data_IF_530233354884
#
_entry.id   IF_530233354884
#
_cell.length_a   1.000
_cell.length_b   1.000
_cell.length_c   1.000
_cell.angle_alpha   90.00
_cell.angle_beta   90.00
_cell.angle_gamma   90.00
#
_symmetry.space_group_name_H-M   'P 1'
#
loop_
_entity.id
_entity.type
_entity.pdbx_description
1 polymer ?
#
# COMPACT_ATOMS: atom_id res chain seq x y z
N UNK A 1 -21.81 -44.45 27.22
CA UNK A 1 -20.67 -43.20 27.33
C UNK A 1 -20.74 -42.15 26.61
N UNK A 2 -21.31 -41.11 26.93
CA UNK A 2 -21.07 -39.71 26.58
C UNK A 2 -19.80 -39.05 25.93
N UNK A 3 -19.93 -38.72 25.20
CA UNK A 3 -18.93 -38.34 24.11
C UNK A 3 -18.60 -36.71 24.34
N UNK A 4 -17.82 -36.21 25.08
CA UNK A 4 -17.72 -35.10 25.55
C UNK A 4 -16.55 -34.42 24.33
N UNK A 5 -16.95 -33.77 23.51
CA UNK A 5 -16.26 -33.12 22.66
C UNK A 5 -15.30 -32.11 23.35
N UNK A 6 -13.97 -31.82 23.23
CA UNK A 6 -13.35 -30.57 23.70
C UNK A 6 -14.47 -29.16 23.50
N UNK A 7 -14.70 -28.53 24.82
CA UNK A 7 -14.85 -26.87 24.18
C UNK A 7 -13.45 -26.35 24.21
N UNK A 8 -13.21 -25.70 23.34
CA UNK A 8 -11.73 -25.11 23.29
C UNK A 8 -12.03 -23.83 23.34
N UNK A 9 -10.91 -23.62 24.43
CA UNK A 9 -11.13 -22.19 25.63
C UNK A 9 -11.06 -21.18 24.53
N UNK A 10 -11.58 -20.07 24.63
CA UNK A 10 -12.18 -18.92 24.00
C UNK A 10 -11.11 -17.95 24.72
N UNK A 11 -10.34 -18.31 25.50
CA UNK A 11 -9.51 -17.21 26.48
C UNK A 11 -8.17 -17.57 25.69
N UNK A 12 -8.14 -18.13 24.65
CA UNK A 12 -6.30 -18.41 24.02
C UNK A 12 -6.71 -17.56 22.23
N UNK A 13 -7.88 -17.23 22.12
CA UNK A 13 -8.19 -16.85 20.71
C UNK A 13 -8.12 -15.36 20.64
N UNK A 14 -8.58 -14.59 21.70
CA UNK A 14 -8.55 -13.29 21.95
C UNK A 14 -6.89 -13.08 22.46
N UNK A 15 -6.30 -14.06 23.08
CA UNK A 15 -4.58 -13.35 23.57
C UNK A 15 -3.86 -13.52 22.28
N UNK A 16 -4.50 -14.36 20.94
CA UNK A 16 -3.62 -14.34 20.08
C UNK A 16 -3.90 -13.04 19.24
N UNK A 17 -4.89 -12.67 19.18
CA UNK A 17 -5.50 -11.51 18.60
C UNK A 17 -5.10 -10.22 18.97
N UNK A 18 -5.05 -10.59 20.28
CA UNK A 18 -4.41 -8.54 20.93
C UNK A 18 -3.31 -8.51 20.96
N UNK A 19 -2.61 -9.99 20.75
CA UNK A 19 -0.71 -9.89 20.94
C UNK A 19 -0.48 -9.41 19.44
N UNK A 20 -1.36 -10.33 18.18
CA UNK A 20 -1.09 -9.78 16.96
C UNK A 20 -1.01 -8.38 16.57
N UNK A 21 -2.35 -7.68 16.86
CA UNK A 21 -2.67 -6.27 16.83
C UNK A 21 -2.30 -5.27 17.24
N UNK A 22 -1.41 -5.89 18.81
CA UNK A 22 -0.91 -4.91 19.38
C UNK A 22 0.40 -4.73 18.91
N UNK A 23 1.24 -6.18 18.27
CA UNK A 23 3.04 -6.12 17.79
C UNK A 23 2.54 -5.49 16.09
N UNK A 24 1.49 -5.11 15.44
CA UNK A 24 1.26 -4.96 14.04
C UNK A 24 1.36 -3.32 14.37
N UNK A 25 0.45 -3.15 15.41
CA UNK A 25 0.27 -1.60 16.05
C UNK A 25 1.61 -0.63 16.35
N UNK A 26 2.24 -1.60 17.10
CA UNK A 26 4.06 -1.16 17.73
C UNK A 26 4.98 -1.11 16.72
N UNK A 27 4.58 -1.68 15.58
CA UNK A 27 5.53 -1.63 14.65
C UNK A 27 5.38 -0.63 13.62
N UNK A 28 3.78 -0.53 13.11
CA UNK A 28 3.64 0.57 13.04
C UNK A 28 3.97 2.09 13.12
N UNK A 29 4.21 1.80 14.63
CA UNK A 29 4.51 3.11 15.10
C UNK A 29 5.96 3.42 14.91
N UNK A 30 6.66 2.51 15.34
CA UNK A 30 8.22 2.39 14.82
C UNK A 30 8.48 2.93 13.20
N UNK A 31 7.66 2.03 12.45
CA UNK A 31 7.85 2.68 11.27
C UNK A 31 7.12 4.76 11.26
N UNK A 32 6.09 4.88 11.75
CA UNK A 32 5.87 5.98 11.97
C UNK A 32 6.99 7.15 12.25
N UNK A 33 7.61 6.72 13.33
CA UNK A 33 8.81 7.03 13.82
C UNK A 33 10.55 7.47 13.19
N UNK A 34 10.49 6.27 12.54
CA UNK A 34 11.35 6.11 11.29
C UNK A 34 11.08 6.91 10.13
N UNK A 35 9.96 7.03 9.63
CA UNK A 35 9.64 7.85 8.68
C UNK A 35 10.12 9.20 8.83
N UNK A 36 9.85 9.97 10.49
CA UNK A 36 10.23 11.22 10.77
C UNK A 36 11.53 11.28 10.72
N UNK A 37 12.46 10.67 11.44
CA UNK A 37 13.65 10.76 10.97
C UNK A 37 14.04 10.26 10.07
N UNK A 38 13.54 10.46 9.14
CA UNK A 38 14.30 10.52 7.19
C UNK A 38 14.36 8.58 7.42
N UNK A 39 14.70 7.92 8.27
CA UNK A 39 14.91 6.60 7.94
C UNK A 39 14.05 5.77 7.39
N UNK A 40 14.12 5.76 5.38
CA UNK A 40 12.76 5.20 4.91
C UNK A 40 13.05 3.62 4.86
N UNK A 41 14.51 3.76 5.27
CA UNK A 41 14.71 1.80 5.05
C UNK A 41 14.05 1.53 6.24
N UNK A 42 14.20 1.75 7.38
CA UNK A 42 14.19 1.18 8.91
C UNK A 42 12.50 1.06 8.81
N UNK A 43 12.01 2.55 8.04
CA UNK A 43 10.44 2.32 8.00
C UNK A 43 9.55 1.35 7.41
N UNK A 44 10.15 0.74 6.22
CA UNK A 44 10.02 -0.20 5.13
C UNK A 44 10.03 -1.24 5.80
N UNK A 45 10.99 -1.97 6.48
CA UNK A 45 11.03 -2.63 7.37
C UNK A 45 10.00 -2.71 8.51
N UNK A 46 9.82 -1.85 9.39
CA UNK A 46 8.74 -1.84 10.28
C UNK A 46 7.47 -1.78 9.23
N UNK A 47 6.98 -1.15 8.63
CA UNK A 47 5.91 -1.58 7.91
C UNK A 47 5.91 -2.77 7.02
N UNK A 48 6.67 -3.69 7.16
CA UNK A 48 6.64 -5.07 6.51
C UNK A 48 6.22 -5.88 7.81
N UNK A 49 7.17 -5.35 8.87
CA UNK A 49 7.12 -6.64 10.35
C UNK A 49 5.64 -6.05 10.31
N UNK A 50 4.60 -4.70 10.41
CA UNK A 50 3.02 -5.00 11.11
C UNK A 50 2.50 -6.08 10.20
N UNK A 51 3.15 -6.10 8.45
CA UNK A 51 1.88 -6.64 7.92
C UNK A 51 2.17 -7.86 7.96
N UNK A 52 3.60 -8.13 8.47
CA UNK A 52 3.49 -9.94 8.95
C UNK A 52 2.41 -10.29 10.48
N UNK A 53 2.42 -9.29 11.00
CA UNK A 53 1.63 -10.17 12.18
C UNK A 53 -0.10 -9.54 11.73
N UNK A 54 -0.13 -9.00 10.56
CA UNK A 54 -1.90 -8.72 10.10
C UNK A 54 -2.29 -10.16 8.74
N UNK A 55 -0.72 -10.55 8.44
CA UNK A 55 -1.22 -11.94 7.66
C UNK A 55 -1.59 -13.28 8.21
N UNK A 56 -1.66 -13.13 9.65
CA UNK A 56 -2.56 -14.04 10.42
C UNK A 56 -4.22 -14.20 10.42
N UNK A 57 -4.54 -13.30 9.94
CA UNK A 57 -5.80 -12.92 9.46
C UNK A 57 -6.10 -12.60 8.52
N UNK A 58 -5.74 -11.69 7.47
CA UNK A 58 -5.64 -11.34 6.37
C UNK A 58 -5.40 -12.41 5.44
N UNK A 59 -6.80 -13.14 4.38
CA UNK A 59 -6.25 -14.05 3.13
C UNK A 59 -5.52 -13.36 2.45
N UNK A 60 -3.98 -13.67 2.10
CA UNK A 60 -3.33 -13.32 0.80
C UNK A 60 -4.16 -13.54 -0.28
N UNK A 61 -4.82 -12.40 -0.65
CA UNK A 61 -5.14 -12.57 -2.40
C UNK A 61 -3.66 -13.07 -2.96
N UNK A 62 -3.72 -14.49 -3.86
CA UNK A 62 -2.76 -15.29 -4.14
C UNK A 62 -1.89 -14.94 -5.71
N UNK A 63 -0.96 -13.89 -4.91
CA UNK A 63 -0.37 -13.26 -6.55
C UNK A 63 0.90 -12.78 -6.23
N UNK A 64 1.87 -13.54 -5.71
CA UNK A 64 3.14 -13.34 -6.50
C UNK A 64 3.87 -11.85 -6.38
N UNK A 65 5.38 -12.23 -5.36
CA UNK A 65 6.18 -11.07 -5.96
C UNK A 65 7.07 -10.35 -4.89
N UNK A 66 8.03 -10.51 -4.40
CA UNK A 66 9.05 -9.85 -3.32
C UNK A 66 8.65 -10.15 -1.87
N UNK A 67 7.30 -10.78 -1.73
CA UNK A 67 7.27 -11.11 -0.84
C UNK A 67 7.09 -12.67 0.30
N UNK A 68 7.85 -13.17 -0.70
CA UNK A 68 8.46 -14.31 -0.72
C UNK A 68 9.37 -14.93 0.90
N UNK A 69 9.40 -13.89 1.83
CA UNK A 69 9.79 -13.83 3.05
C UNK A 69 8.36 -13.74 3.92
N UNK A 70 7.59 -12.70 3.92
CA UNK A 70 6.51 -12.94 4.70
C UNK A 70 5.54 -14.29 4.31
N UNK A 71 5.84 -14.73 2.97
CA UNK A 71 4.73 -15.74 2.62
C UNK A 71 5.37 -17.13 3.58
N UNK A 72 6.87 -17.14 3.26
CA UNK A 72 7.84 -17.73 4.67
C UNK A 72 7.47 -18.29 5.53
N UNK A 73 7.27 -16.75 6.02
CA UNK A 73 7.73 -16.07 7.95
C UNK A 73 5.55 -16.91 8.01
N UNK A 74 4.83 -16.43 7.33
CA UNK A 74 3.61 -16.70 7.43
C UNK A 74 3.20 -18.27 7.51
N UNK A 75 3.92 -18.52 6.69
CA UNK A 75 3.99 -20.68 5.91
C UNK A 75 4.27 -21.05 7.40
N UNK A 76 5.90 -20.71 7.82
CA UNK A 76 6.61 -21.08 9.26
C UNK A 76 5.89 -21.08 10.74
N UNK A 77 4.88 -20.25 10.51
CA UNK A 77 4.26 -19.93 11.91
C UNK A 77 2.89 -21.09 12.04
N UNK A 78 2.73 -21.91 10.96
CA UNK A 78 1.77 -22.58 10.53
C UNK A 78 0.70 -21.93 10.43
N UNK A 79 -0.13 -22.29 8.95
CA UNK A 79 -0.97 -21.03 8.45
C UNK A 79 -2.78 -21.29 9.31
N UNK A 80 -2.94 -20.34 10.53
CA UNK A 80 -3.99 -20.05 11.38
C UNK A 80 -5.09 -20.11 10.18
N UNK A 81 -6.16 -20.99 10.04
CA UNK A 81 -7.18 -21.30 9.62
C UNK A 81 -8.17 -19.65 9.44
N UNK A 82 -8.49 -19.29 8.25
CA UNK A 82 -9.03 -17.42 8.35
C UNK A 82 -9.82 -18.06 9.55
N UNK A 83 -9.76 -17.33 11.03
CA UNK A 83 -10.78 -17.79 11.58
C UNK A 83 -11.65 -16.92 11.80
N UNK A 84 -12.72 -17.29 12.14
CA UNK A 84 -13.70 -16.43 11.92
C UNK A 84 -14.35 -15.48 12.97
N UNK A 85 -13.08 -14.35 12.76
CA UNK A 85 -13.23 -12.79 13.49
C UNK A 85 -14.28 -12.35 13.66
N UNK A 86 -14.74 -11.88 14.68
CA UNK A 86 -16.45 -10.47 14.69
C UNK A 86 -16.22 -9.93 13.64
N UNK A 87 -17.24 -9.10 12.87
CA UNK A 87 -16.95 -8.13 11.73
C UNK A 87 -16.31 -6.80 12.85
N UNK A 88 -16.23 -6.73 13.53
CA UNK A 88 -15.61 -5.76 14.28
C UNK A 88 -14.17 -5.50 14.33
N UNK A 89 -13.62 -7.07 14.68
CA UNK A 89 -12.53 -6.94 14.63
C UNK A 89 -11.90 -7.14 13.56
N UNK A 90 -12.25 -8.20 12.41
CA UNK A 90 -12.17 -7.91 10.86
C UNK A 90 -12.09 -6.44 10.48
N UNK A 91 -12.86 -5.45 10.56
CA UNK A 91 -12.80 -4.23 10.41
C UNK A 91 -11.51 -3.95 10.65
N UNK A 92 -11.52 -3.87 12.22
CA UNK A 92 -9.79 -3.11 13.05
C UNK A 92 -8.93 -3.56 12.02
N UNK A 93 -8.85 -4.41 12.24
CA UNK A 93 -7.42 -5.17 11.42
C UNK A 93 -7.39 -4.76 9.61
N UNK A 94 -8.74 -4.68 8.99
CA UNK A 94 -8.50 -4.20 7.78
C UNK A 94 -8.23 -2.81 7.79
N UNK A 95 -8.53 -1.87 9.02
CA UNK A 95 -8.21 -0.63 9.31
C UNK A 95 -6.81 -0.32 9.04
N UNK A 96 -6.53 -1.28 10.05
CA UNK A 96 -4.84 -1.24 10.01
C UNK A 96 -4.19 -1.61 8.87
N UNK A 97 -4.22 -2.73 8.46
CA UNK A 97 -4.03 -2.39 6.87
C UNK A 97 -3.57 -1.61 5.86
N UNK A 98 -4.83 -1.48 5.85
CA UNK A 98 -4.66 -0.16 5.00
C UNK A 98 -4.11 1.37 5.23
N UNK A 99 -3.78 1.09 6.65
CA UNK A 99 -3.01 2.29 7.11
C UNK A 99 -1.83 2.01 7.19
N UNK A 100 -1.29 0.66 6.96
CA UNK A 100 0.42 -0.12 6.97
C UNK A 100 0.76 0.40 5.45
N UNK A 101 0.05 -0.68 4.54
CA UNK A 101 -0.13 -0.81 2.89
C UNK A 101 0.27 1.50 2.77
N UNK A 102 -0.94 1.99 2.85
CA UNK A 102 -0.53 3.37 2.64
C UNK A 102 0.98 4.30 3.15
N UNK A 103 1.32 3.63 4.18
CA UNK A 103 2.77 4.61 5.19
C UNK A 103 3.55 3.54 4.32
N UNK A 104 3.55 1.97 3.61
CA UNK A 104 4.54 1.72 3.30
C UNK A 104 5.04 2.20 1.76
N UNK A 105 3.95 2.54 1.04
CA UNK A 105 3.91 2.83 -0.35
C UNK A 105 4.54 4.33 0.08
N UNK A 106 4.27 5.30 0.91
CA UNK A 106 5.41 6.65 1.51
C UNK A 106 6.44 6.39 1.10
N UNK A 107 7.01 4.99 2.25
CA UNK A 107 8.01 4.79 2.04
C UNK A 107 8.86 4.41 1.13
N UNK A 108 8.40 3.83 -0.22
CA UNK A 108 8.75 3.23 -1.12
C UNK A 108 8.87 4.37 -2.11
N UNK A 109 8.07 5.50 -2.40
CA UNK A 109 8.24 6.51 -3.22
C UNK A 109 9.44 7.38 -2.58
N UNK A 110 9.95 7.60 -1.33
CA UNK A 110 10.95 7.82 -0.61
C UNK A 110 12.38 7.33 -1.00
N UNK A 111 12.14 5.74 -1.08
CA UNK A 111 13.16 4.67 -1.63
C UNK A 111 13.19 4.89 -3.47
N UNK A 112 12.45 5.55 -3.98
CA UNK A 112 12.25 5.71 -5.39
C UNK A 112 11.81 4.00 -5.83
N UNK A 113 11.45 3.80 -5.11
CA UNK A 113 11.00 2.31 -5.40
C UNK A 113 9.42 2.49 -6.03
N UNK A 114 8.83 3.07 -7.35
CA UNK A 114 7.83 3.12 -7.83
C UNK A 114 7.02 2.18 -8.12
N UNK A 115 7.62 1.14 -8.40
CA UNK A 115 6.94 -0.31 -8.92
C UNK A 115 6.33 -0.78 -7.50
N UNK A 116 6.70 -0.38 -6.50
CA UNK A 116 6.00 -1.29 -5.02
C UNK A 116 5.24 -0.13 -4.72
N UNK A 117 5.44 1.44 -4.58
CA UNK A 117 4.16 1.87 -4.52
C UNK A 117 3.03 2.01 -4.98
N UNK A 118 3.38 1.40 -6.86
CA UNK A 118 1.89 1.06 -7.36
C UNK A 118 1.15 0.44 -6.47
N UNK A 119 2.23 -1.03 -6.73
CA UNK A 119 1.35 -2.10 -5.75
C UNK A 119 0.52 -1.97 -4.34
N UNK A 120 1.40 -1.38 -3.74
CA UNK A 120 0.92 -1.13 -2.44
C UNK A 120 -0.58 -0.58 -2.52
N UNK A 121 -0.62 0.62 -3.45
CA UNK A 121 -1.39 1.17 -3.33
C UNK A 121 -2.76 0.96 -3.83
N UNK A 122 -2.41 0.31 -5.00
CA UNK A 122 -3.19 -0.74 -5.57
C UNK A 122 -4.37 -1.97 -4.88
N UNK A 123 -3.51 -2.71 -3.57
CA UNK A 123 -3.90 -3.27 -2.71
C UNK A 123 -4.53 -2.44 -2.03
N UNK A 124 -4.44 -0.99 -1.41
CA UNK A 124 -5.74 -0.47 -1.04
C UNK A 124 -6.70 -0.08 -1.18
N UNK A 125 -6.21 -0.27 -2.95
CA UNK A 125 -7.65 0.32 -3.50
C UNK A 125 -8.34 -0.75 -3.63
N UNK A 126 -7.97 -2.12 -3.77
CA UNK A 126 -9.04 -3.21 -4.24
C UNK A 126 -9.42 -3.51 -2.60
N UNK A 127 -9.51 -2.88 -1.47
CA UNK A 127 -10.33 -3.33 -0.60
C UNK A 127 -11.44 -2.77 -0.55
N UNK A 128 -12.36 -3.41 -0.30
CA UNK A 128 -13.94 -2.97 0.02
C UNK A 128 -14.24 -1.95 0.47
N UNK A 129 -14.48 -1.05 0.33
CA UNK A 129 -14.84 0.48 0.47
C UNK A 129 -13.83 1.42 0.36
N UNK A 130 -12.29 0.96 0.42
CA UNK A 130 -11.10 1.99 -0.18
C UNK A 130 -11.15 2.14 -1.61
N UNK A 131 -11.91 2.01 -2.85
CA UNK A 131 -11.69 2.34 -4.35
C UNK A 131 -11.61 3.72 -4.29
N UNK A 132 -12.15 4.64 -3.11
CA UNK A 132 -11.85 6.10 -3.01
C UNK A 132 -10.88 6.95 -2.13
N UNK A 133 -10.32 5.35 -2.06
CA UNK A 133 -9.18 6.30 -0.54
C UNK A 133 -8.26 7.46 -1.59
N UNK A 134 -8.15 8.13 -0.83
CA UNK A 134 -7.69 9.51 -1.45
C UNK A 134 -6.39 9.74 -1.24
N UNK A 135 -5.61 9.37 -0.26
CA UNK A 135 -4.14 9.23 -0.01
C UNK A 135 -3.61 7.83 -0.74
N UNK A 136 -4.20 6.84 -0.88
CA UNK A 136 -3.82 5.47 -1.98
C UNK A 136 -3.76 6.15 -3.49
N UNK A 137 -4.74 6.93 -3.91
CA UNK A 137 -5.25 7.67 -5.18
C UNK A 137 -4.28 8.35 -5.76
N UNK A 138 -3.57 9.34 -4.32
CA UNK A 138 -2.79 10.05 -4.47
C UNK A 138 -1.52 9.71 -4.50
N UNK A 139 -0.72 8.63 -3.89
CA UNK A 139 0.54 8.11 -4.27
C UNK A 139 0.69 6.95 -5.38
N UNK A 140 -0.39 6.65 -5.84
CA UNK A 140 -0.25 5.93 -7.09
C UNK A 140 -0.16 6.34 -8.21
N UNK A 141 -1.14 7.87 -8.21
CA UNK A 141 -0.74 8.66 -9.28
C UNK A 141 0.88 9.60 -9.33
N UNK A 142 1.28 9.55 -8.29
CA UNK A 142 2.66 10.11 -8.32
C UNK A 142 3.72 9.09 -8.93
N UNK A 143 3.54 7.51 -8.32
CA UNK A 143 4.31 6.57 -8.29
C UNK A 143 4.14 6.66 -10.25
N UNK A 144 3.18 6.47 -10.62
CA UNK A 144 2.53 6.36 -12.01
C UNK A 144 2.99 7.70 -12.83
N UNK A 145 3.29 8.98 -12.49
CA UNK A 145 3.86 10.02 -12.77
C UNK A 145 5.89 9.92 -13.34
N UNK A 146 6.28 9.39 -11.79
CA UNK A 146 7.90 8.84 -11.77
C UNK A 146 8.21 8.15 -12.87
N UNK A 147 6.94 6.48 -13.40
CA UNK A 147 7.76 5.95 -13.79
C UNK A 147 7.45 6.17 -15.28
N UNK A 148 6.67 7.40 -15.43
CA UNK A 148 6.27 7.73 -16.78
C UNK A 148 5.14 7.39 -17.38
N UNK A 149 4.44 6.70 -16.94
CA UNK A 149 2.95 5.75 -17.13
C UNK A 149 1.52 7.04 -17.08
N UNK A 150 1.48 8.01 -17.97
CA UNK A 150 1.29 8.92 -17.35
C UNK A 150 -0.29 9.40 -17.84
N UNK A 151 -0.94 7.97 -18.82
CA UNK A 151 -2.36 7.69 -18.80
C UNK A 151 -3.32 7.05 -17.69
N UNK A 152 -2.00 6.37 -16.55
CA UNK A 152 -2.70 6.12 -15.29
C UNK A 152 -2.73 6.93 -14.21
N UNK A 153 -1.86 7.29 -14.59
CA UNK A 153 -1.70 8.98 -13.42
C UNK A 153 -3.15 9.88 -13.85
N UNK A 154 -3.04 9.95 -15.08
CA UNK A 154 -4.47 10.76 -14.61
C UNK A 154 -5.97 10.28 -15.07
N UNK A 155 -5.70 9.01 -15.10
CA UNK A 155 -6.95 7.93 -14.44
C UNK A 155 -7.28 8.31 -12.57
N UNK A 156 -5.94 8.65 -12.14
CA UNK A 156 -6.37 8.37 -10.69
C UNK A 156 -6.36 9.93 -10.23
N UNK A 157 -5.86 10.87 -11.05
CA UNK A 157 -6.25 11.99 -10.75
C UNK A 157 -8.11 12.69 -10.70
N UNK A 158 -8.24 11.94 -12.26
CA UNK A 158 -9.95 12.06 -12.41
C UNK A 158 -10.65 11.62 -11.14
N UNK A 159 -9.98 10.51 -10.93
CA UNK A 159 -10.84 9.79 -9.46
C UNK A 159 -10.61 10.79 -8.84
N UNK A 160 -9.78 11.07 -7.80
CA UNK A 160 -9.31 11.89 -7.07
C UNK A 160 -10.46 13.50 -6.90
N UNK A 161 -9.99 14.25 -8.46
CA UNK A 161 -10.59 15.52 -8.29
C UNK A 161 -12.33 14.95 -8.41
N UNK A 162 -12.82 14.33 -8.76
CA UNK A 162 -14.41 13.29 -8.50
C UNK A 162 -15.12 13.61 -7.30
N UNK A 163 -13.49 13.13 -6.15
CA UNK A 163 -13.95 12.74 -4.57
C UNK A 163 -13.78 14.20 -4.44
N UNK A 164 -12.92 15.06 -4.72
CA UNK A 164 -12.62 16.35 -4.34
C UNK A 164 -13.49 17.60 -4.34
N UNK A 165 -14.47 16.79 -4.89
CA UNK A 165 -16.15 18.00 -5.23
C UNK A 165 -17.18 18.31 -3.93
N UNK A 166 -17.05 17.45 -2.76
CA UNK A 166 -17.38 17.87 -1.46
C UNK A 166 -16.79 18.15 -0.93
N UNK A 167 -15.36 17.81 -0.57
CA UNK A 167 -13.83 17.86 0.50
C UNK A 167 -13.41 19.14 1.04
N UNK A 168 -13.65 20.32 -0.14
CA UNK A 168 -12.94 21.70 0.50
C UNK A 168 -11.88 21.67 -0.11
N UNK A 169 -10.84 23.02 0.22
CA UNK A 169 -9.48 23.55 -0.86
C UNK A 169 -8.16 23.01 -0.37
N UNK A 170 -8.38 21.64 0.09
CA UNK A 170 -6.75 21.09 0.20
C UNK A 170 -7.02 19.85 -0.59
N UNK A 171 -8.11 19.63 -1.12
CA UNK A 171 -8.02 18.88 -2.88
C UNK A 171 -8.11 18.71 -3.56
N UNK A 172 -8.27 19.93 -3.85
CA UNK A 172 -8.14 21.19 -5.04
C UNK A 172 -6.78 21.11 -5.26
N UNK A 173 -5.75 21.58 -4.33
CA UNK A 173 -4.27 21.63 -4.17
C UNK A 173 -3.75 20.82 -4.70
N UNK A 174 -4.26 19.62 -4.15
CA UNK A 174 -3.36 18.29 -4.18
C UNK A 174 -3.41 17.94 -5.52
N UNK A 175 -4.94 18.08 -6.61
CA UNK A 175 -5.12 17.77 -7.42
C UNK A 175 -4.35 18.64 -8.50
N UNK A 176 -4.75 19.93 -8.38
CA UNK A 176 -3.67 20.71 -9.39
C UNK A 176 -2.19 20.43 -8.86
N UNK A 177 -1.46 20.03 -8.35
CA UNK A 177 -0.06 19.91 -8.28
C UNK A 177 0.12 18.80 -8.89
N UNK A 178 -1.00 17.90 -8.79
CA UNK A 178 -0.44 16.43 -9.96
C UNK A 178 -0.35 16.59 -10.86
N UNK A 179 -1.61 17.41 -11.61
CA UNK A 179 -1.89 17.70 -13.08
C UNK A 179 -0.47 18.39 -13.40
N UNK A 180 0.10 19.92 -12.60
CA UNK A 180 1.52 20.22 -13.06
C UNK A 180 1.99 19.44 -13.20
N UNK A 181 2.59 18.41 -12.49
CA UNK A 181 3.63 17.54 -12.65
C UNK A 181 3.46 15.97 -13.66
N UNK A 182 2.12 16.14 -14.07
CA UNK A 182 1.87 15.35 -15.35
C UNK A 182 2.71 16.12 -16.29
N UNK A 183 2.17 17.59 -16.51
CA UNK A 183 1.87 17.70 -17.61
C UNK A 183 3.80 18.30 -17.62
N UNK A 184 4.32 18.33 -17.28
CA UNK A 184 5.88 18.64 -16.59
C UNK A 184 6.56 17.29 -17.12
N UNK A 185 6.10 16.20 -16.75
CA UNK A 185 6.20 14.78 -17.11
C UNK A 185 6.08 14.56 -18.38
N UNK A 186 4.68 14.79 -19.51
CA UNK A 186 4.68 14.86 -20.74
C UNK A 186 5.75 15.67 -21.33
N UNK A 187 6.06 17.01 -21.04
CA UNK A 187 6.73 17.44 -21.55
C UNK A 187 8.17 16.86 -21.74
N UNK A 188 8.39 16.50 -20.60
CA UNK A 188 9.89 15.54 -20.28
C UNK A 188 10.31 14.58 -21.17
N UNK A 189 9.33 13.79 -21.37
CA UNK A 189 9.15 12.10 -22.26
C UNK A 189 9.00 13.19 -23.75
N UNK A 190 8.27 14.07 -24.71
CA UNK A 190 8.03 14.27 -25.78
C UNK A 190 9.95 14.92 -26.00
N UNK A 191 10.65 15.45 -24.81
CA UNK A 191 11.83 16.34 -25.57
C UNK A 191 12.93 14.87 -25.32
N UNK A 192 12.63 14.20 -24.47
CA UNK A 192 13.53 13.02 -24.44
C UNK A 192 13.52 11.64 -26.02
N UNK A 193 11.66 11.86 -26.49
CA UNK A 193 11.60 10.90 -27.63
C UNK A 193 12.42 11.87 -29.08
N UNK A 194 12.37 12.69 -28.54
CA UNK A 194 12.67 14.05 -29.79
C UNK A 194 14.53 14.09 -30.04
N UNK A 195 15.00 13.90 -28.51
CA UNK A 195 16.18 13.55 -28.56
C UNK A 195 16.74 12.80 -29.37
N UNK A 196 16.20 11.18 -29.00
CA UNK A 196 16.13 10.05 -29.31
C UNK A 196 16.18 9.57 -30.96
N UNK A 197 15.05 10.35 -31.53
CA UNK A 197 14.96 10.49 -32.91
C UNK A 197 15.93 11.26 -33.71
N UNK A 198 16.70 12.68 -32.77
CA UNK A 198 17.67 13.28 -33.55
C UNK A 198 18.69 12.34 -33.57
N UNK A 199 19.04 11.86 -32.80
CA UNK A 199 20.37 10.79 -32.64
C UNK A 199 20.23 9.73 -33.58
N UNK A 200 19.21 9.07 -34.17
CA UNK A 200 19.16 7.96 -34.57
C UNK A 200 19.09 8.74 -36.35
N UNK A 201 18.72 10.04 -36.61
CA UNK A 201 19.26 10.46 -38.37
C UNK A 201 20.26 10.84 -38.44
N UNK A 202 20.93 11.21 -36.99
CA UNK A 202 22.47 11.68 -37.26
C UNK A 202 23.37 10.52 -37.62
N UNK A 203 23.40 9.64 -36.65
CA UNK A 203 24.28 8.48 -36.80
C UNK A 203 23.59 7.11 -38.15
N UNK A 204 22.57 7.20 -38.64
CA UNK A 204 22.02 6.49 -39.61
C UNK A 204 21.87 7.09 -41.27
N UNK A 205 22.94 8.28 -41.11
CA UNK A 205 23.47 8.96 -42.67
C UNK A 205 25.09 8.41 -42.72
#
# INVERSE_FOLDING_TARGET
>A
MEDVRPVTSPLTEDTAYTRCLRGAKEAKERGNTAISDKNFKEASFQYKKALLFLSEYIPGDGGFSEDALIDMLARRRGVATPRDLSPGRKSELMDLYVTVMNNLAVADMRLCRFDKGVEHTTKVLNVPGQEKNRKALWRRAECHVQRGHIEEAEKDVDVLAACAEGNGQQSEEVVEQLRMKIKEKKKQLVREERAICKKMFEHGS
#
